data_IF_170056543889
#
_entry.id   IF_170056543889
#
_cell.length_a   1.000
_cell.length_b   1.000
_cell.length_c   1.000
_cell.angle_alpha   90.00
_cell.angle_beta   90.00
_cell.angle_gamma   90.00
#
_symmetry.space_group_name_H-M   'P 1'
#
loop_
_entity.id
_entity.type
_entity.pdbx_description
1 polymer ?
#
# COMPACT_ATOMS: atom_id res chain seq x y z
N UNK A 1 0.57 -2.61 15.76
CA UNK A 1 1.55 -2.53 14.57
C UNK A 1 1.88 -1.34 15.68
N UNK A 2 3.17 -0.81 15.91
CA UNK A 2 3.60 0.54 15.83
C UNK A 2 3.97 1.85 14.85
N UNK A 3 3.10 2.80 14.59
CA UNK A 3 2.93 4.35 13.62
C UNK A 3 4.34 3.86 12.77
N UNK A 4 5.59 3.92 13.08
CA UNK A 4 6.25 3.86 12.24
C UNK A 4 6.54 2.65 11.29
N UNK A 5 6.36 1.74 11.86
CA UNK A 5 6.33 0.87 10.94
C UNK A 5 5.18 0.69 10.14
N UNK A 6 4.29 0.45 10.45
CA UNK A 6 2.62 1.34 9.45
C UNK A 6 3.52 1.91 8.38
N UNK A 7 4.34 3.31 8.63
CA UNK A 7 4.18 4.54 7.92
C UNK A 7 5.05 3.55 6.56
N UNK A 8 5.97 2.69 6.74
CA UNK A 8 6.85 2.06 5.40
C UNK A 8 6.27 1.20 5.12
N UNK A 9 5.49 0.55 5.56
CA UNK A 9 4.49 -1.21 5.15
C UNK A 9 3.08 -0.69 4.27
N UNK A 10 2.24 0.70 5.13
CA UNK A 10 1.47 1.15 4.23
C UNK A 10 1.21 1.39 2.86
N UNK A 11 2.38 2.24 2.23
CA UNK A 11 2.33 3.00 1.11
C UNK A 11 2.93 1.33 -0.14
N UNK A 12 3.11 0.81 0.36
CA UNK A 12 3.80 -1.12 -0.40
C UNK A 12 2.61 -1.82 -0.26
N UNK A 13 1.54 -1.66 0.63
CA UNK A 13 0.27 -2.36 0.68
C UNK A 13 -0.77 -1.74 -0.72
N UNK A 14 -0.75 -0.30 -0.55
CA UNK A 14 -1.53 0.65 -1.38
C UNK A 14 -0.82 0.10 -2.74
N UNK A 15 0.08 0.11 -2.99
CA UNK A 15 0.61 -0.21 -4.26
C UNK A 15 0.53 -1.67 -4.71
N UNK A 16 0.46 -2.49 -4.43
CA UNK A 16 0.56 -3.93 -4.40
C UNK A 16 -1.06 -4.42 -4.44
N UNK A 17 -2.12 -3.57 -3.77
CA UNK A 17 -3.12 -3.55 -3.97
C UNK A 17 -4.12 -3.08 -5.30
N UNK A 18 -3.35 -2.01 -5.83
CA UNK A 18 -4.16 -1.21 -6.87
C UNK A 18 -3.42 -2.05 -7.89
N UNK A 19 -2.31 -2.61 -7.71
CA UNK A 19 -1.46 -3.41 -8.89
C UNK A 19 -2.04 -4.61 -9.27
N UNK A 20 -2.97 -5.47 -8.52
CA UNK A 20 -3.56 -6.46 -8.89
C UNK A 20 -4.74 -5.62 -9.80
N UNK A 21 -5.76 -4.93 -9.64
CA UNK A 21 -6.79 -4.16 -10.13
C UNK A 21 -7.04 -3.06 -9.97
N UNK A 22 -7.79 -2.35 -10.76
CA UNK A 22 -7.93 -0.76 -10.02
C UNK A 22 -9.28 -0.72 -8.62
N UNK A 23 -8.94 0.16 -7.90
CA UNK A 23 -10.00 -0.07 -6.68
C UNK A 23 -10.22 1.68 -6.50
N UNK A 24 -11.52 1.68 -6.14
CA UNK A 24 -11.88 3.27 -5.60
C UNK A 24 -11.58 3.13 -4.06
N UNK A 25 -11.39 4.34 -3.30
CA UNK A 25 -11.07 4.70 -2.02
C UNK A 25 -11.24 3.79 -1.05
N UNK A 26 -12.58 3.48 -0.75
CA UNK A 26 -13.14 2.42 0.10
C UNK A 26 -12.43 1.15 0.19
N UNK A 27 -12.46 0.53 -0.71
CA UNK A 27 -12.57 -0.36 -1.47
C UNK A 27 -10.39 -0.80 -0.90
N UNK A 28 -9.82 0.18 -1.04
CA UNK A 28 -8.06 0.45 -0.50
C UNK A 28 -8.45 0.16 0.98
N UNK A 29 -9.63 0.79 1.40
CA UNK A 29 -9.71 0.89 2.94
C UNK A 29 -9.55 -0.44 3.57
N UNK A 30 -10.79 -1.10 2.84
CA UNK A 30 -11.10 -2.64 3.63
C UNK A 30 -10.13 -3.41 2.87
N UNK A 31 -9.45 -3.43 1.95
CA UNK A 31 -8.22 -4.76 1.45
C UNK A 31 -6.63 -4.13 2.44
N UNK A 32 -6.42 -2.92 2.71
CA UNK A 32 -5.15 -2.43 3.46
C UNK A 32 -6.15 -3.23 5.28
N UNK A 33 -6.96 -2.99 5.50
CA UNK A 33 -7.45 -3.62 6.99
C UNK A 33 -7.39 -4.95 6.92
N UNK A 34 -6.89 -5.31 6.16
CA UNK A 34 -6.65 -7.26 6.53
C UNK A 34 -5.29 -7.47 6.74
N UNK A 35 -4.15 -6.32 6.62
CA UNK A 35 -3.10 -6.75 6.68
C UNK A 35 -2.52 -5.96 8.26
N UNK A 36 -3.01 -4.11 8.23
CA UNK A 36 -2.58 -3.31 8.99
C UNK A 36 -3.92 -2.88 9.21
N UNK A 37 -4.17 -2.52 10.86
CA UNK A 37 -5.42 -1.80 11.48
C UNK A 37 -5.39 0.02 10.58
N UNK A 38 -6.23 0.31 9.95
CA UNK A 38 -6.59 1.29 9.38
C UNK A 38 -7.51 1.95 9.16
N UNK A 39 -7.53 3.45 9.27
CA UNK A 39 -9.12 4.09 8.69
C UNK A 39 -9.08 5.07 7.32
N UNK A 40 -10.10 5.58 7.17
CA UNK A 40 -9.87 6.57 6.08
C UNK A 40 -8.74 7.35 6.25
N UNK A 41 -8.98 7.87 7.33
CA UNK A 41 -8.22 9.07 7.87
C UNK A 41 -6.89 8.89 7.24
N UNK A 42 -6.26 7.89 7.46
CA UNK A 42 -4.81 7.10 7.19
C UNK A 42 -4.61 7.00 5.36
N UNK A 43 -5.76 6.16 4.83
CA UNK A 43 -5.57 5.87 4.01
C UNK A 43 -5.99 6.78 2.60
N UNK A 44 -7.09 7.70 2.96
CA UNK A 44 -7.22 8.72 1.48
C UNK A 44 -6.01 9.88 1.60
N UNK A 45 -5.12 10.42 2.71
CA UNK A 45 -4.40 11.22 2.51
C UNK A 45 -2.75 10.57 1.59
N UNK A 46 -2.74 9.05 1.83
CA UNK A 46 -1.63 8.74 1.17
C UNK A 46 -2.04 8.68 -0.03
N UNK A 47 -3.01 8.02 -0.72
CA UNK A 47 -3.86 8.08 -2.17
C UNK A 47 -3.36 9.62 -2.50
N UNK A 48 -3.79 10.69 -1.70
CA UNK A 48 -4.18 11.32 -2.67
C UNK A 48 -1.97 11.94 -2.45
N UNK A 49 -1.52 11.37 -1.97
CA UNK A 49 0.07 11.73 -2.19
C UNK A 49 0.33 10.64 -3.17
N UNK A 50 0.19 9.63 -3.04
CA UNK A 50 0.81 8.95 -4.07
C UNK A 50 0.38 9.15 -5.39
N UNK A 51 -0.98 9.59 -5.67
CA UNK A 51 -1.23 10.10 -7.10
C UNK A 51 -0.23 11.54 -7.35
N UNK A 52 -0.34 12.79 -6.35
CA UNK A 52 0.59 13.81 -6.74
C UNK A 52 2.08 12.98 -7.52
N UNK A 53 2.13 12.47 -6.76
CA UNK A 53 3.74 11.36 -7.11
C UNK A 53 3.73 11.11 -9.01
N UNK A 54 2.60 10.86 -9.35
CA UNK A 54 2.46 10.04 -10.47
C UNK A 54 2.51 8.96 -10.14
N UNK A 55 2.41 7.77 -9.35
CA UNK A 55 2.20 6.62 -9.06
C UNK A 55 0.75 5.78 -8.96
N UNK A 56 0.17 6.58 -9.09
CA UNK A 56 -1.21 6.55 -9.56
C UNK A 56 -2.32 7.33 -10.54
N UNK A 57 -3.46 7.69 -11.49
CA UNK A 57 -3.97 8.29 -11.86
C UNK A 57 -5.20 7.24 -11.52
N UNK A 58 -6.36 8.61 -11.85
CA UNK A 58 -7.38 8.29 -11.46
C UNK A 58 -8.71 8.77 -12.17
N UNK A 59 -9.78 8.08 -12.09
CA UNK A 59 -11.40 8.24 -13.02
C UNK A 59 -12.25 7.79 -12.10
N UNK A 60 -13.22 8.35 -12.47
CA UNK A 60 -15.12 8.42 -12.04
C UNK A 60 -15.69 7.37 -12.88
N UNK A 61 -16.05 6.38 -12.12
CA UNK A 61 -17.03 4.88 -12.63
C UNK A 61 -18.20 5.63 -11.96
N UNK A 62 -19.38 6.10 -12.60
CA UNK A 62 -20.97 5.49 -12.38
C UNK A 62 -21.13 4.47 -11.91
N UNK A 63 -21.65 4.80 -10.54
CA UNK A 63 -22.90 3.81 -10.16
C UNK A 63 -23.81 4.13 -9.80
N UNK A 64 -24.65 3.01 -10.04
CA UNK A 64 -26.26 2.83 -9.96
C UNK A 64 -26.92 2.91 -8.98
N UNK A 65 -26.16 3.03 -7.67
CA UNK A 65 -26.67 2.60 -6.38
C UNK A 65 -26.18 4.03 -5.57
N UNK A 66 -25.81 5.06 -6.43
CA UNK A 66 -25.19 5.90 -5.82
C UNK A 66 -24.23 7.40 -6.27
N UNK A 67 -23.39 7.84 -5.74
CA UNK A 67 -22.49 9.04 -6.77
C UNK A 67 -21.46 8.32 -6.94
N UNK A 68 -20.80 8.55 -8.14
CA UNK A 68 -19.68 8.24 -9.05
C UNK A 68 -18.74 7.58 -7.76
N UNK A 69 -17.61 7.21 -7.75
CA UNK A 69 -16.61 6.19 -6.90
C UNK A 69 -15.45 6.65 -8.47
N UNK A 70 -14.59 7.38 -7.34
CA UNK A 70 -13.55 7.21 -7.98
C UNK A 70 -12.13 6.44 -7.65
N UNK A 71 -12.05 5.60 -8.80
CA UNK A 71 -11.22 4.88 -9.00
C UNK A 71 -9.12 5.10 -9.05
N UNK A 72 -8.86 4.36 -8.39
CA UNK A 72 -7.19 4.52 -8.51
C UNK A 72 -6.58 3.18 -9.27
N UNK A 73 -5.82 3.99 -10.53
CA UNK A 73 -5.17 3.15 -11.42
C UNK A 73 -3.35 3.13 -11.36
N UNK A 74 -2.72 1.64 -11.02
CA UNK A 74 -1.25 2.38 -10.78
C UNK A 74 -0.68 2.71 -12.42
N UNK A 75 -0.04 3.52 -12.70
CA UNK A 75 0.94 3.81 -13.78
C UNK A 75 1.90 3.33 -13.74
N UNK A 76 2.91 3.44 -14.84
CA UNK A 76 4.50 2.64 -14.76
C UNK A 76 4.85 2.90 -14.30
N UNK A 77 5.40 4.17 -13.69
CA UNK A 77 6.05 5.03 -12.67
C UNK A 77 5.50 4.27 -11.29
N UNK A 78 4.61 4.31 -11.08
CA UNK A 78 4.23 2.82 -9.93
C UNK A 78 4.15 1.99 -10.11
N UNK A 79 4.16 0.81 -10.93
CA UNK A 79 5.01 -0.31 -11.17
C UNK A 79 6.27 -0.24 -10.34
N UNK A 80 7.41 0.70 -11.31
CA UNK A 80 8.43 0.75 -10.86
C UNK A 80 8.81 1.23 -9.18
N UNK A 81 7.83 2.22 -8.98
CA UNK A 81 8.54 2.19 -7.91
C UNK A 81 7.95 1.07 -6.44
N UNK A 82 6.76 0.40 -7.15
CA UNK A 82 6.16 -1.10 -6.73
C UNK A 82 7.58 -2.02 -6.13
N UNK A 83 8.12 -1.97 -7.32
CA UNK A 83 9.23 -3.20 -7.75
C UNK A 83 10.17 -2.80 -6.48
N UNK A 84 10.64 -1.29 -6.78
CA UNK A 84 11.98 -0.85 -5.45
C UNK A 84 11.27 -1.38 -3.90
N UNK A 85 9.89 -0.82 -3.82
CA UNK A 85 9.80 -1.28 -2.08
C UNK A 85 9.40 -2.88 -1.98
N UNK A 86 8.99 -3.57 -2.83
CA UNK A 86 9.34 -4.93 -2.40
C UNK A 86 10.55 -5.30 -2.71
N UNK A 87 11.50 -4.79 -3.40
CA UNK A 87 13.22 -5.42 -3.24
C UNK A 87 13.15 -4.76 -2.06
N UNK A 88 12.89 -3.41 -1.08
CA UNK A 88 13.25 -3.18 -0.20
C UNK A 88 12.96 -3.36 1.39
N UNK A 89 11.95 -4.00 1.06
CA UNK A 89 10.91 -4.64 2.05
C UNK A 89 11.46 -6.17 2.24
N UNK A 90 11.76 -6.80 1.32
CA UNK A 90 12.40 -8.29 1.26
C UNK A 90 14.02 -8.30 1.55
N UNK A 91 14.74 -7.36 1.33
CA UNK A 91 16.08 -7.02 1.82
C UNK A 91 16.22 -6.91 3.54
N UNK A 92 15.55 -6.05 3.81
CA UNK A 92 15.06 -5.27 5.02
C UNK A 92 14.62 -6.84 6.09
N UNK A 93 13.75 -7.44 5.74
CA UNK A 93 12.99 -8.38 6.62
C UNK A 93 13.22 -9.55 6.81
N UNK A 94 14.04 -10.06 5.37
CA UNK A 94 15.11 -10.89 5.33
C UNK A 94 16.56 -10.93 6.43
N UNK A 95 17.16 -9.73 6.37
CA UNK A 95 18.09 -9.20 7.19
C UNK A 95 17.78 -9.21 8.71
N UNK A 96 16.52 -8.85 9.30
CA UNK A 96 15.95 -8.69 10.55
C UNK A 96 15.37 -9.82 10.57
N UNK A 97 15.04 -11.14 10.46
CA UNK A 97 14.68 -12.38 10.59
C UNK A 97 16.36 -13.29 10.76
N UNK A 98 16.62 -13.08 9.78
CA UNK A 98 18.09 -13.94 10.03
C UNK A 98 19.16 -12.87 11.48
N UNK A 99 18.84 -11.88 11.93
CA UNK A 99 19.41 -11.27 13.31
C UNK A 99 18.56 -12.21 14.23
N UNK A 100 17.49 -12.35 14.27
CA UNK A 100 16.59 -12.56 14.96
C UNK A 100 16.87 -14.25 15.33
N UNK A 101 17.04 -15.19 14.21
CA UNK A 101 17.20 -16.50 14.14
C UNK A 101 18.42 -17.22 14.76
N UNK A 102 19.59 -15.75 14.49
CA UNK A 102 21.06 -15.73 14.83
C UNK A 102 20.82 -16.04 16.70
N UNK A 103 20.14 -14.43 16.97
CA UNK A 103 19.60 -14.21 18.35
C UNK A 103 19.44 -15.70 19.28
N UNK A 104 18.37 -16.14 18.68
CA UNK A 104 17.37 -17.31 19.49
C UNK A 104 18.27 -18.34 19.37
N UNK A 105 19.20 -18.42 18.35
CA UNK A 105 19.90 -19.86 18.79
C UNK A 105 21.04 -19.42 18.85
N UNK A 106 21.68 -18.67 19.94
CA UNK A 106 22.76 -18.11 20.48
C UNK A 106 23.14 -19.21 21.84
N UNK A 107 24.18 -19.60 22.20
CA UNK A 107 23.71 -20.36 23.63
C UNK A 107 24.71 -19.59 24.13
#
# INVERSE_FOLDING_TARGET
MNSQFKKGVLELIVLLSVNKRDMYGYELVLEVSKVVDVNEGTIYPLLKRLTNENYFETYLQESTEGPSRKYYKITILGQERLKELKGGWKEFSDSVNEFIRRSDNHE
#
